data_IF_408624437692
#
_entry.id   IF_408624437692
#
_cell.length_a   1.000
_cell.length_b   1.000
_cell.length_c   1.000
_cell.angle_alpha   90.00
_cell.angle_beta   90.00
_cell.angle_gamma   90.00
#
_symmetry.space_group_name_H-M   'P 1'
#
loop_
_entity.id
_entity.type
_entity.pdbx_description
1 polymer ?
#
# COMPACT_ATOMS: atom_id res chain seq x y z
N UNK A 1 0.36 -11.57 -7.89
CA UNK A 1 -0.77 -10.49 -6.89
C UNK A 1 0.41 -10.27 -6.28
N UNK A 2 1.34 -9.13 -6.02
CA UNK A 2 1.82 -8.11 -5.01
C UNK A 2 1.41 -8.52 -3.69
N UNK A 3 2.33 -8.84 -2.56
CA UNK A 3 1.66 -8.59 -1.04
C UNK A 3 3.17 -7.27 -0.36
N UNK A 4 2.46 -6.46 -0.17
CA UNK A 4 2.74 -5.73 0.71
C UNK A 4 2.75 -5.60 2.37
N UNK A 5 3.59 -6.04 3.05
CA UNK A 5 3.54 -5.99 4.32
C UNK A 5 4.48 -5.06 5.19
N UNK A 6 3.98 -4.09 5.96
CA UNK A 6 4.81 -3.10 6.91
C UNK A 6 4.73 -3.73 8.47
N UNK A 7 5.57 -3.48 8.83
CA UNK A 7 6.03 -3.58 10.02
C UNK A 7 5.57 -2.64 11.07
N UNK A 8 5.50 -1.64 11.86
CA UNK A 8 5.37 -0.64 12.52
C UNK A 8 5.17 -0.75 14.14
N UNK A 9 6.13 0.30 14.63
CA UNK A 9 6.03 0.33 16.22
C UNK A 9 5.19 0.61 16.78
N UNK A 10 4.70 0.51 17.70
CA UNK A 10 2.86 1.02 18.28
C UNK A 10 3.40 2.71 18.22
N UNK A 11 4.77 3.22 19.34
CA UNK A 11 4.57 4.35 19.49
C UNK A 11 4.83 5.80 18.11
N UNK A 12 4.20 4.89 17.03
CA UNK A 12 4.25 5.94 16.07
C UNK A 12 3.02 5.52 15.26
N UNK A 13 1.83 5.16 15.50
CA UNK A 13 1.23 3.96 15.01
C UNK A 13 0.03 4.84 14.05
N UNK A 14 -0.19 5.74 14.93
CA UNK A 14 -1.26 6.83 14.46
C UNK A 14 -0.81 7.91 13.78
N UNK A 15 0.46 8.04 14.10
CA UNK A 15 1.36 9.31 13.02
C UNK A 15 1.90 8.52 11.76
N UNK A 16 2.06 7.22 11.54
CA UNK A 16 2.12 6.26 10.50
C UNK A 16 1.20 6.59 8.98
N UNK A 17 -0.48 6.47 9.72
CA UNK A 17 -1.30 6.44 8.96
C UNK A 17 -1.86 5.36 8.03
N UNK A 18 -1.36 3.96 8.87
CA UNK A 18 -0.73 2.82 7.92
C UNK A 18 -2.03 2.85 6.75
N UNK A 19 -3.13 3.09 6.99
CA UNK A 19 -4.68 3.27 5.76
C UNK A 19 -4.10 4.06 4.62
N UNK A 20 -3.98 5.45 4.87
CA UNK A 20 -3.28 6.33 3.76
C UNK A 20 -1.80 6.04 3.19
N UNK A 21 -1.13 5.04 3.85
CA UNK A 21 0.13 4.41 3.21
C UNK A 21 -0.11 3.54 2.47
N UNK A 22 -1.03 2.64 3.06
CA UNK A 22 -1.57 1.83 2.03
C UNK A 22 -1.89 1.82 1.12
N UNK A 23 -3.25 2.65 0.85
CA UNK A 23 -3.77 3.65 -0.45
C UNK A 23 -2.58 4.18 -1.32
N UNK A 24 -1.59 4.76 -1.16
CA UNK A 24 -0.52 5.50 -1.94
C UNK A 24 0.78 4.40 -2.59
N UNK A 25 0.64 2.92 -1.76
CA UNK A 25 1.81 1.85 -2.26
C UNK A 25 0.89 1.64 -3.85
N UNK A 26 -0.10 0.81 -3.17
CA UNK A 26 -1.38 -0.07 -4.19
C UNK A 26 -1.05 1.27 -5.21
N UNK A 27 -1.98 2.40 -5.44
CA UNK A 27 -1.68 3.27 -6.43
C UNK A 27 0.20 3.36 -6.84
N UNK A 28 1.13 3.15 -5.79
CA UNK A 28 2.37 3.69 -6.49
C UNK A 28 2.80 2.21 -7.84
N UNK A 29 2.06 1.17 -6.98
CA UNK A 29 2.14 -0.25 -7.59
C UNK A 29 1.72 -0.25 -8.93
N UNK A 30 0.03 0.02 -9.28
CA UNK A 30 -0.25 -0.12 -10.41
C UNK A 30 0.68 1.10 -11.30
N UNK A 31 0.69 2.17 -11.00
CA UNK A 31 1.27 2.89 -11.98
C UNK A 31 2.26 2.34 -12.82
N UNK A 32 3.12 1.09 -11.82
CA UNK A 32 3.99 0.88 -13.03
C UNK A 32 3.89 0.03 -14.24
N UNK A 33 2.50 -0.22 -14.46
CA UNK A 33 1.96 -0.97 -15.48
C UNK A 33 2.46 -2.48 -14.91
N UNK A 34 3.47 -2.65 -13.84
CA UNK A 34 3.55 -4.13 -13.78
C UNK A 34 2.80 -5.37 -13.00
N UNK A 35 2.03 -4.25 -12.41
CA UNK A 35 1.17 -4.87 -11.23
C UNK A 35 -0.01 -4.80 -11.48
N UNK A 36 -1.36 -5.48 -11.91
CA UNK A 36 -2.40 -5.16 -12.26
C UNK A 36 -3.51 -4.68 -11.14
N UNK A 37 -4.00 -3.75 -10.71
CA UNK A 37 -4.54 -3.58 -10.22
C UNK A 37 -5.88 -4.38 -10.33
N UNK A 38 -6.19 -4.76 -8.91
CA UNK A 38 -8.17 -5.67 -9.08
C UNK A 38 -9.29 -4.85 -9.37
N UNK A 39 -9.11 -3.95 -10.20
CA UNK A 39 -10.09 -2.97 -10.57
C UNK A 39 -10.06 -2.93 -11.92
N UNK A 40 -9.45 -3.83 -12.49
CA UNK A 40 -10.09 -4.43 -13.92
C UNK A 40 -10.79 -5.28 -14.39
N UNK A 41 -11.90 -5.25 -14.93
CA UNK A 41 -12.66 -6.72 -15.39
C UNK A 41 -11.84 -6.87 -16.35
#
# INVERSE_FOLDING_TARGET
MPHFIAECTENIREQADLPGLFSKVNDALAATGIFPNGRHP
#
